data_IF_962829292445
#
_entry.id   IF_962829292445
#
_cell.length_a   1.000
_cell.length_b   1.000
_cell.length_c   1.000
_cell.angle_alpha   90.00
_cell.angle_beta   90.00
_cell.angle_gamma   90.00
#
_symmetry.space_group_name_H-M   'P 1'
#
loop_
_entity.id
_entity.type
_entity.pdbx_description
1 polymer ?
#
# COMPACT_ATOMS: atom_id res chain seq x y z
N UNK A 1 14.28 12.42 6.73
CA UNK A 1 13.29 11.36 6.88
C UNK A 1 13.55 10.11 5.54
N UNK A 2 13.54 8.86 6.50
CA UNK A 2 13.82 7.46 5.83
C UNK A 2 12.44 7.14 5.71
N UNK A 3 12.31 6.15 4.83
CA UNK A 3 11.26 5.62 4.43
C UNK A 3 11.71 4.17 4.70
N UNK A 4 10.64 3.50 5.82
CA UNK A 4 10.81 2.39 6.16
C UNK A 4 9.86 1.19 5.92
N UNK A 5 10.46 0.24 5.19
CA UNK A 5 9.75 -1.03 4.61
C UNK A 5 8.81 -1.45 5.05
N UNK A 6 9.12 -1.75 6.67
CA UNK A 6 7.78 -2.31 7.18
C UNK A 6 6.98 -0.95 8.15
N UNK A 7 7.02 -0.22 7.69
CA UNK A 7 5.70 0.62 8.16
C UNK A 7 4.70 0.77 7.22
N UNK A 8 3.86 0.95 7.43
CA UNK A 8 2.29 0.91 6.29
C UNK A 8 2.28 2.16 5.60
N UNK A 9 1.87 2.22 4.46
CA UNK A 9 1.64 3.44 3.45
C UNK A 9 0.88 4.69 4.15
N UNK A 10 1.66 6.10 4.12
CA UNK A 10 0.63 6.80 4.81
C UNK A 10 -0.74 7.07 4.32
N UNK A 11 -0.57 6.66 3.13
CA UNK A 11 -1.94 6.63 2.28
C UNK A 11 -3.04 5.32 1.54
N UNK A 12 -2.67 4.30 2.21
CA UNK A 12 -3.17 3.16 1.66
C UNK A 12 -3.21 2.25 3.14
N UNK A 13 -4.08 1.49 3.13
CA UNK A 13 -4.29 0.61 4.10
C UNK A 13 -4.01 -0.74 4.02
N UNK A 14 -4.36 -1.34 2.76
CA UNK A 14 -4.12 -2.43 2.24
C UNK A 14 -4.30 -2.76 0.61
N UNK A 15 -4.59 -3.74 0.77
CA UNK A 15 -5.67 -4.44 -1.03
C UNK A 15 -6.77 -5.10 -0.42
N UNK A 16 -7.76 -4.97 -1.60
CA UNK A 16 -8.51 -5.93 -1.44
C UNK A 16 -8.64 -6.79 -2.58
N UNK A 17 -8.37 -7.66 -2.60
CA UNK A 17 -8.54 -8.91 -3.79
C UNK A 17 -10.48 -8.92 -3.88
N UNK A 18 -10.95 -9.68 -4.70
CA UNK A 18 -12.30 -10.18 -5.46
C UNK A 18 -12.19 -10.60 -6.52
N UNK A 19 -12.97 -12.17 -6.72
CA UNK A 19 -13.37 -12.92 -7.61
C UNK A 19 -14.91 -13.46 -7.48
N UNK A 20 -15.33 -13.68 -8.78
CA UNK A 20 -16.91 -14.30 -8.77
C UNK A 20 -16.59 -15.47 -8.67
N UNK A 21 -17.47 -16.11 -7.74
CA UNK A 21 -17.70 -17.88 -7.77
C UNK A 21 -17.51 -18.70 -8.48
N UNK A 22 -18.32 -18.35 -9.34
CA UNK A 22 -17.92 -19.06 -10.87
C UNK A 22 -16.93 -18.84 -11.46
N UNK A 23 -16.50 -18.07 -11.33
CA UNK A 23 -14.81 -17.58 -12.05
C UNK A 23 -13.94 -17.30 -11.52
N UNK A 24 -13.48 -17.64 -10.77
CA UNK A 24 -12.22 -17.84 -9.29
C UNK A 24 -10.95 -17.75 -10.77
N UNK A 25 -10.67 -17.68 -12.22
CA UNK A 25 -9.92 -17.26 -12.45
C UNK A 25 -9.59 -16.11 -13.10
N UNK A 26 -10.43 -15.50 -12.72
CA UNK A 26 -10.46 -13.67 -12.94
C UNK A 26 -11.00 -12.96 -11.49
N UNK A 27 -9.20 -13.29 -11.29
CA UNK A 27 -8.93 -12.56 -10.01
C UNK A 27 -8.64 -10.72 -10.05
N UNK A 28 -9.53 -10.24 -9.14
CA UNK A 28 -9.34 -8.84 -9.48
C UNK A 28 -8.63 -8.06 -8.25
N UNK A 29 -7.60 -7.11 -8.37
CA UNK A 29 -7.13 -6.66 -6.71
C UNK A 29 -6.76 -4.63 -7.06
N UNK A 30 -6.91 -4.08 -5.78
CA UNK A 30 -6.91 -2.72 -5.70
C UNK A 30 -6.51 -2.39 -4.42
N UNK A 31 -5.49 -1.76 -4.42
CA UNK A 31 -5.30 -0.66 -3.23
C UNK A 31 -6.37 -0.21 -2.66
N UNK A 32 -6.43 -0.07 -1.47
CA UNK A 32 -7.38 0.81 -0.27
C UNK A 32 -6.73 2.03 0.29
N UNK A 33 -7.34 3.03 -0.10
CA UNK A 33 -7.27 4.15 1.21
C UNK A 33 -7.78 4.13 2.39
N UNK A 34 -7.87 4.47 3.29
CA UNK A 34 -8.37 5.33 4.48
C UNK A 34 -9.33 7.20 4.03
N UNK A 35 -10.76 6.71 4.83
CA UNK A 35 -11.76 6.66 4.64
C UNK A 35 -11.78 5.07 3.01
N UNK A 36 -12.16 4.18 3.06
CA UNK A 36 -12.63 3.04 1.94
C UNK A 36 -13.34 4.38 1.05
N UNK A 37 -12.77 4.16 -0.60
CA UNK A 37 -13.32 4.44 -1.12
C UNK A 37 -14.68 4.07 -1.94
N UNK A 38 -15.54 5.05 -2.12
CA UNK A 38 -16.94 3.91 -1.81
C UNK A 38 -17.13 3.26 -3.42
N UNK A 39 -16.36 4.00 -4.85
CA UNK A 39 -16.30 2.99 -5.41
C UNK A 39 -16.25 1.11 -5.46
N UNK A 40 -15.17 1.04 -4.57
CA UNK A 40 -14.54 -0.50 -4.14
C UNK A 40 -15.79 -0.85 -2.94
N UNK A 41 -16.27 -0.04 -2.19
CA UNK A 41 -17.62 -0.38 -1.49
C UNK A 41 -18.87 -0.74 -2.46
N UNK A 42 -19.00 0.00 -2.82
CA UNK A 42 -20.17 -0.57 -4.23
C UNK A 42 -19.83 -1.70 -4.86
N UNK A 43 -18.55 -2.11 -5.10
CA UNK A 43 -18.49 -3.78 -5.55
C UNK A 43 -17.77 -4.76 -4.85
N UNK A 44 -17.47 -4.40 -3.60
CA UNK A 44 -17.11 -5.52 -3.26
C UNK A 44 -18.17 -5.94 -1.53
N UNK A 45 -19.06 -4.79 -1.36
CA UNK A 45 -19.98 -4.56 -0.26
C UNK A 45 -19.17 -4.28 0.58
N UNK A 46 -19.90 -3.83 1.90
CA UNK A 46 -19.61 -3.62 2.90
C UNK A 46 -18.76 -4.34 3.77
N UNK A 47 -17.52 -4.50 3.96
CA UNK A 47 -16.17 -5.02 4.81
C UNK A 47 -16.92 -5.03 6.42
N UNK A 48 -16.55 -6.62 6.74
CA UNK A 48 -16.18 -6.76 7.79
C UNK A 48 -15.61 -5.89 8.53
N UNK A 49 -16.54 -5.60 10.40
CA UNK A 49 -16.51 -4.29 10.80
C UNK A 49 -14.74 -4.35 11.32
N UNK A 50 -14.15 -3.07 11.06
CA UNK A 50 -12.90 -3.20 11.60
C UNK A 50 -11.44 -3.71 10.27
N UNK A 51 -11.89 -4.55 9.42
CA UNK A 51 -11.08 -4.30 8.23
C UNK A 51 -10.15 -3.50 7.75
N UNK A 52 -10.45 -2.46 7.70
CA UNK A 52 -9.44 -1.42 7.31
C UNK A 52 -8.57 -1.15 8.71
N UNK A 53 -8.64 -1.89 9.22
CA UNK A 53 -7.90 -1.91 10.71
C UNK A 53 -6.57 -3.26 11.35
N UNK A 54 -7.43 -4.35 10.51
CA UNK A 54 -6.91 -5.42 10.68
C UNK A 54 -5.88 -5.64 10.04
N UNK A 55 -4.86 -6.00 11.13
CA UNK A 55 -3.17 -6.29 11.00
C UNK A 55 -3.55 -7.61 10.30
N UNK A 56 -4.51 -8.59 10.37
CA UNK A 56 -4.78 -10.38 9.57
C UNK A 56 -5.19 -9.94 8.33
N UNK A 57 -5.29 -10.82 7.26
CA UNK A 57 -6.64 -11.04 5.97
C UNK A 57 -7.73 -11.09 6.63
N UNK A 58 -8.37 -10.95 6.33
CA UNK A 58 -9.59 -10.81 6.24
C UNK A 58 -10.68 -11.20 4.96
N UNK A 59 -11.54 -12.57 5.38
CA UNK A 59 -12.17 -12.91 3.95
C UNK A 59 -13.69 -12.76 4.45
N UNK A 60 -14.14 -12.23 3.49
CA UNK A 60 -15.29 -12.49 3.52
C UNK A 60 -16.26 -12.80 1.64
N UNK A 61 -17.35 -13.61 1.85
CA UNK A 61 -18.32 -13.10 0.65
C UNK A 61 -19.74 -12.52 0.54
N UNK A 62 -19.64 -12.02 -0.67
CA UNK A 62 -21.13 -10.95 -0.96
C UNK A 62 -21.52 -11.41 -1.94
N UNK A 63 -22.92 -12.02 -1.90
CA UNK A 63 -23.46 -12.36 -3.15
C UNK A 63 -22.57 -13.34 -3.69
N UNK A 64 -22.38 -13.04 -5.27
CA UNK A 64 -21.43 -13.56 -6.16
C UNK A 64 -19.96 -13.44 -6.20
N UNK A 65 -19.87 -12.27 -4.99
CA UNK A 65 -18.12 -12.44 -5.10
C UNK A 65 -17.81 -13.27 -3.40
N UNK A 66 -16.15 -13.47 -3.33
CA UNK A 66 -15.51 -13.97 -2.65
C UNK A 66 -14.44 -12.88 -2.35
N UNK A 67 -14.17 -12.30 -1.44
CA UNK A 67 -13.16 -11.04 -1.55
C UNK A 67 -12.70 -11.13 -0.04
N UNK A 68 -11.46 -10.98 -0.15
CA UNK A 68 -10.30 -10.73 0.75
C UNK A 68 -9.81 -9.59 1.17
N UNK A 69 -9.25 -8.77 1.95
CA UNK A 69 -8.41 -7.92 2.46
C UNK A 69 -7.48 -8.04 3.02
N UNK A 70 -6.04 -7.51 2.91
CA UNK A 70 -4.94 -7.94 3.03
C UNK A 70 -4.30 -6.57 3.69
N UNK A 71 -3.47 -6.33 4.74
CA UNK A 71 -3.22 -5.01 5.25
C UNK A 71 -1.54 -5.28 4.13
N UNK A 72 -1.16 -4.13 3.71
CA UNK A 72 0.13 -3.94 3.43
C UNK A 72 0.71 -2.78 4.20
N UNK A 73 2.63 -3.11 4.02
CA UNK A 73 3.36 -2.45 4.01
C UNK A 73 3.95 -2.16 2.94
N UNK A 74 4.76 -0.94 3.39
CA UNK A 74 5.33 -0.27 2.29
C UNK A 74 6.31 -1.23 1.13
N UNK A 75 6.87 -2.32 2.06
CA UNK A 75 7.60 -3.46 1.35
C UNK A 75 6.44 -4.23 0.49
N UNK A 76 5.92 -4.97 0.86
CA UNK A 76 4.32 -5.06 -0.30
C UNK A 76 4.07 -4.58 -1.00
N UNK A 77 3.81 -3.15 -1.13
CA UNK A 77 3.40 -2.18 -2.10
C UNK A 77 4.60 -1.58 -3.37
N UNK A 78 6.02 -2.27 -2.65
CA UNK A 78 6.84 -1.97 -3.81
C UNK A 78 7.38 -3.27 -3.96
N UNK A 79 6.88 -4.23 -3.43
CA UNK A 79 7.21 -5.24 -3.93
C UNK A 79 8.72 -6.19 -3.43
N UNK A 80 8.40 -7.40 -2.95
CA UNK A 80 9.55 -8.09 -2.28
C UNK A 80 10.64 -8.14 -2.98
N UNK A 81 10.27 -8.69 -4.05
CA UNK A 81 12.15 -8.73 -5.46
C UNK A 81 12.13 -7.60 -6.26
N UNK A 82 11.30 -6.29 -5.73
CA UNK A 82 12.15 -5.01 -6.33
C UNK A 82 13.12 -4.40 -5.74
N UNK A 83 14.32 -3.99 -6.23
CA UNK A 83 15.59 -3.09 -5.52
C UNK A 83 15.10 -1.96 -4.92
N UNK A 84 14.17 -1.55 -5.21
CA UNK A 84 13.59 -0.18 -4.39
C UNK A 84 13.97 0.26 -3.26
N UNK A 85 14.11 -0.92 -2.40
CA UNK A 85 14.51 -0.30 -0.67
C UNK A 85 15.75 0.04 -1.09
N UNK A 86 16.86 -0.88 -1.97
CA UNK A 86 18.10 -0.41 -2.23
C UNK A 86 18.33 0.86 -3.12
N UNK A 87 17.53 1.54 -3.95
CA UNK A 87 17.34 2.44 -4.33
C UNK A 87 16.93 3.57 -3.63
N UNK A 88 16.01 3.53 -2.82
CA UNK A 88 16.02 4.26 -1.52
C UNK A 88 17.09 4.61 -0.43
N UNK A 89 17.82 3.64 -0.36
CA UNK A 89 18.85 3.98 0.12
C UNK A 89 20.09 4.50 -0.61
N UNK A 90 19.94 4.52 -1.67
CA UNK A 90 20.97 5.42 -2.47
C UNK A 90 20.74 6.36 -2.61
N UNK A 91 19.64 6.74 -3.02
CA UNK A 91 18.43 8.55 -3.08
C UNK A 91 18.89 9.29 -1.71
N UNK A 92 18.87 8.29 -0.71
CA UNK A 92 19.08 8.97 0.70
C UNK A 92 20.47 9.57 0.75
N UNK A 93 21.35 8.13 0.46
CA UNK A 93 22.79 8.54 0.75
C UNK A 93 23.92 9.52 0.14
N UNK A 94 22.76 9.54 -1.33
CA UNK A 94 23.29 10.67 -2.16
C UNK A 94 22.60 12.14 -1.45
N UNK A 95 21.74 12.32 -1.44
CA UNK A 95 21.08 13.43 -0.42
C UNK A 95 21.46 13.57 0.36
N UNK A 96 22.10 13.28 1.96
CA UNK A 96 22.64 12.90 2.75
C UNK A 96 24.30 13.54 2.65
N UNK A 97 24.79 13.07 1.04
CA UNK A 97 26.09 13.66 0.75
C UNK A 97 26.25 15.12 0.67
N UNK A 98 24.79 15.34 -0.59
CA UNK A 98 24.85 16.70 -1.49
C UNK A 98 23.91 17.62 -1.24
N UNK A 99 23.17 17.21 0.19
CA UNK A 99 21.56 17.88 -0.08
C UNK A 99 22.10 19.75 0.71
N UNK A 100 23.51 19.39 1.65
CA UNK A 100 24.34 20.47 2.20
C UNK A 100 24.87 22.00 1.28
N UNK A 101 23.95 21.78 0.32
CA UNK A 101 24.60 23.00 -0.98
C UNK A 101 23.35 24.36 -0.96
N UNK A 102 22.93 24.86 0.38
CA UNK A 102 22.21 26.26 0.14
C UNK A 102 23.05 27.36 0.97
N UNK A 103 23.84 27.81 0.16
CA UNK A 103 24.33 29.18 0.66
C UNK A 103 25.26 29.55 1.38
N UNK A 104 26.50 29.05 1.88
CA UNK A 104 27.52 29.98 2.62
C UNK A 104 28.73 30.60 1.03
N UNK A 105 28.86 31.27 1.25
CA UNK A 105 29.56 32.64 0.47
C UNK A 105 29.15 32.98 -0.99
N UNK A 106 27.80 34.15 -0.67
CA UNK A 106 28.78 35.37 -1.98
C UNK A 106 28.50 36.37 -0.73
N UNK A 107 29.48 37.38 -0.99
CA UNK A 107 29.62 38.80 -0.34
C UNK A 107 30.12 38.61 1.03
N UNK A 108 31.46 38.67 0.96
CA UNK A 108 32.30 39.55 1.80
C UNK A 108 33.58 39.91 0.73
#
# INVERSE_FOLDING_TARGET
MGIDPATRPADFVGRVTWHKKSQSATQRSRLVSRPWPTAILSTVGVPPAGSGSASERVEWTTDDLVCAYEPLTVGDVLGPTTHWPHVFAVMKALADRFGDVTTASAWS
#
